data_IF_814166480247
#
_entry.id   IF_814166480247
#
_cell.length_a   1.000
_cell.length_b   1.000
_cell.length_c   1.000
_cell.angle_alpha   90.00
_cell.angle_beta   90.00
_cell.angle_gamma   90.00
#
_symmetry.space_group_name_H-M   'P 1'
#
loop_
_entity.id
_entity.type
_entity.pdbx_description
1 polymer ?
#
# COMPACT_ATOMS: atom_id res chain seq x y z
N UNK A 1 -9.69 -27.85 2.72
CA UNK A 1 -9.07 -26.26 3.13
C UNK A 1 -8.25 -26.22 1.78
N UNK A 2 -8.81 -25.61 0.91
CA UNK A 2 -8.33 -24.44 0.07
C UNK A 2 -7.54 -23.59 0.67
N UNK A 3 -6.36 -23.39 0.84
CA UNK A 3 -5.42 -22.13 0.89
C UNK A 3 -6.04 -21.10 0.29
N UNK A 4 -6.89 -20.07 -0.16
CA UNK A 4 -7.27 -18.82 -0.61
C UNK A 4 -6.35 -17.62 -0.09
N UNK A 5 -5.03 -18.15 -0.95
CA UNK A 5 -4.54 -16.97 -0.33
C UNK A 5 -5.24 -15.46 -0.73
N UNK A 6 -5.56 -15.20 0.03
CA UNK A 6 -5.29 -13.18 0.32
C UNK A 6 -4.87 -12.70 -0.60
N UNK A 7 -5.23 -12.52 -1.87
CA UNK A 7 -4.68 -12.11 -3.16
C UNK A 7 -4.20 -10.81 -3.04
N UNK A 8 -3.25 -10.50 -1.87
CA UNK A 8 -2.37 -9.40 -1.66
C UNK A 8 -1.67 -9.19 -2.74
N UNK A 9 -1.04 -10.22 -3.28
CA UNK A 9 0.19 -10.42 -4.21
C UNK A 9 -0.76 -9.85 -5.63
N UNK A 10 -1.86 -10.33 -6.24
CA UNK A 10 -2.41 -9.63 -7.00
C UNK A 10 -3.04 -8.07 -6.92
N UNK A 11 -3.24 -7.86 -5.39
CA UNK A 11 -3.79 -7.04 -5.72
C UNK A 11 -2.86 -5.58 -5.58
N UNK A 12 -1.37 -5.96 -4.76
CA UNK A 12 -0.22 -5.39 -5.11
C UNK A 12 -0.36 -4.95 -6.67
N UNK A 13 -0.01 -6.32 -7.52
CA UNK A 13 0.04 -6.02 -8.42
C UNK A 13 -0.87 -4.54 -9.63
N UNK A 14 -2.15 -5.23 -9.52
CA UNK A 14 -3.33 -3.89 -9.62
C UNK A 14 -2.65 -2.77 -9.30
N UNK A 15 -2.93 -2.59 -7.76
CA UNK A 15 -2.56 -1.29 -8.08
C UNK A 15 -1.08 -0.73 -8.19
N UNK A 16 0.16 -1.40 -8.46
CA UNK A 16 1.32 -0.79 -9.18
C UNK A 16 1.04 -0.03 -10.55
N UNK A 17 0.31 -1.39 -11.27
CA UNK A 17 0.17 -1.67 -12.56
C UNK A 17 -0.60 -0.51 -13.06
N UNK A 18 -1.59 0.09 -12.24
CA UNK A 18 -2.58 1.19 -12.73
C UNK A 18 -1.78 2.05 -12.65
N UNK A 19 -0.89 2.51 -11.25
CA UNK A 19 0.41 3.64 -11.82
C UNK A 19 1.13 3.48 -12.38
N UNK A 20 1.85 2.47 -12.90
CA UNK A 20 2.80 2.41 -13.62
C UNK A 20 3.12 3.34 -14.92
N UNK A 21 2.55 4.04 -15.26
CA UNK A 21 2.71 5.11 -16.45
C UNK A 21 2.59 6.59 -15.53
N UNK A 22 2.51 6.58 -14.56
CA UNK A 22 2.08 8.08 -14.02
C UNK A 22 3.70 9.02 -13.78
N UNK A 23 3.95 9.98 -13.43
CA UNK A 23 5.41 10.51 -12.99
C UNK A 23 5.85 9.32 -12.12
N UNK A 24 7.00 9.41 -12.54
CA UNK A 24 8.25 8.71 -11.66
C UNK A 24 8.00 9.06 -9.65
N UNK A 25 7.96 10.58 -9.53
CA UNK A 25 7.56 10.50 -7.91
C UNK A 25 6.31 10.20 -7.61
N UNK A 26 5.33 9.57 -7.69
CA UNK A 26 3.70 9.06 -7.69
C UNK A 26 4.12 7.28 -7.77
N UNK A 27 5.14 6.64 -8.88
CA UNK A 27 5.24 5.54 -8.71
C UNK A 27 6.26 5.21 -7.46
N UNK A 28 7.25 5.88 -7.22
CA UNK A 28 8.03 5.88 -5.85
C UNK A 28 7.48 6.03 -4.71
N UNK A 29 6.08 6.43 -4.96
CA UNK A 29 5.57 6.35 -3.02
C UNK A 29 4.93 4.90 -2.85
N UNK A 30 5.67 4.29 -3.45
CA UNK A 30 5.51 2.44 -3.07
C UNK A 30 6.43 2.47 -2.29
N UNK A 31 7.94 3.02 -2.21
CA UNK A 31 8.86 2.99 -0.98
C UNK A 31 8.78 3.83 -0.11
N UNK A 32 7.38 4.38 -0.27
CA UNK A 32 7.52 5.67 1.32
C UNK A 32 6.32 4.97 1.75
N UNK A 33 5.75 4.31 0.90
CA UNK A 33 4.44 3.40 1.73
C UNK A 33 5.16 2.62 2.83
N UNK A 34 5.62 1.90 2.09
CA UNK A 34 6.83 0.71 2.84
C UNK A 34 7.43 1.45 3.77
N UNK A 35 8.27 2.36 4.28
CA UNK A 35 8.55 3.37 5.56
C UNK A 35 8.19 3.90 6.37
N UNK A 36 6.58 4.64 5.66
CA UNK A 36 6.04 4.69 6.39
C UNK A 36 5.24 3.69 7.46
N UNK A 37 4.66 2.82 6.85
CA UNK A 37 4.00 1.55 7.59
C UNK A 37 4.27 1.52 8.89
N UNK A 38 6.02 1.16 8.77
CA UNK A 38 7.05 0.84 10.08
C UNK A 38 6.44 2.27 11.47
N UNK A 39 5.77 3.62 10.82
CA UNK A 39 5.30 4.39 11.98
C UNK A 39 3.97 4.17 12.41
N UNK A 40 3.43 2.90 11.95
CA UNK A 40 1.89 2.53 12.36
C UNK A 40 0.95 3.21 11.11
N UNK A 41 -0.14 2.64 11.63
CA UNK A 41 -1.75 2.56 11.07
C UNK A 41 -2.08 3.84 10.70
N UNK A 42 -1.92 4.92 11.70
CA UNK A 42 -2.49 6.32 11.58
C UNK A 42 -1.25 7.14 11.02
N UNK A 43 0.07 6.94 10.79
CA UNK A 43 1.16 7.67 10.08
C UNK A 43 0.57 7.34 8.34
N UNK A 44 0.12 6.26 8.39
CA UNK A 44 0.19 5.55 7.56
C UNK A 44 -1.13 6.14 6.16
N UNK A 45 -2.36 5.80 6.96
CA UNK A 45 -4.07 6.43 6.63
C UNK A 45 -3.49 8.43 6.75
N UNK A 46 -2.81 9.17 7.29
CA UNK A 46 -2.80 10.36 7.09
C UNK A 46 -2.03 10.97 6.27
N UNK A 47 -0.98 10.29 5.47
CA UNK A 47 -0.28 10.27 4.36
C UNK A 47 -1.08 10.34 3.15
N UNK A 48 -2.28 10.27 3.36
CA UNK A 48 -3.32 10.74 1.55
C UNK A 48 -3.63 11.96 1.95
N UNK A 49 -4.08 12.70 3.22
CA UNK A 49 -4.84 13.86 3.40
C UNK A 49 -3.48 14.69 3.45
N UNK A 50 -2.31 14.58 3.50
CA UNK A 50 -0.75 15.50 3.44
C UNK A 50 -0.72 15.65 1.88
N UNK A 51 -0.80 14.69 0.74
CA UNK A 51 -0.45 14.64 -0.29
C UNK A 51 -1.93 15.31 -0.77
N UNK A 52 -1.19 15.45 -2.52
CA UNK A 52 -2.03 16.26 -3.09
C UNK A 52 -2.22 15.28 -4.55
N UNK A 53 -3.00 15.59 -5.59
CA UNK A 53 -3.75 14.75 -6.50
C UNK A 53 -3.46 13.23 -6.76
N UNK A 54 -2.44 12.71 -8.40
CA UNK A 54 -2.25 11.39 -8.06
C UNK A 54 -1.81 10.56 -6.68
N UNK A 55 -0.91 11.03 -6.22
CA UNK A 55 -0.16 10.55 -4.92
C UNK A 55 -1.29 10.59 -3.89
N UNK A 56 -2.02 11.43 -3.84
CA UNK A 56 -3.26 11.20 -2.87
C UNK A 56 -3.96 9.72 -3.03
N UNK A 57 -4.30 9.69 -3.81
CA UNK A 57 -5.44 8.82 -4.33
C UNK A 57 -4.43 7.88 -4.50
N UNK A 58 -3.22 7.35 -4.70
CA UNK A 58 -2.75 6.04 -4.84
C UNK A 58 -2.29 5.66 -3.17
N UNK A 59 -2.02 6.56 -2.36
CA UNK A 59 -2.43 6.34 -0.50
C UNK A 59 -3.66 5.72 -0.22
N UNK A 60 -5.11 6.54 -0.75
CA UNK A 60 -6.09 6.49 -0.32
C UNK A 60 -6.89 4.72 -1.14
N UNK A 61 -5.81 5.34 -2.19
CA UNK A 61 -6.64 3.30 -2.78
C UNK A 61 -5.80 2.09 -2.06
N UNK A 62 -4.65 2.25 -1.58
CA UNK A 62 -4.26 1.40 -1.04
C UNK A 62 -4.59 1.19 0.39
N UNK A 63 -5.21 2.12 0.92
CA UNK A 63 -5.71 2.35 2.26
C UNK A 63 -7.20 1.62 2.20
N UNK A 64 -8.09 1.57 1.09
CA UNK A 64 -9.40 1.37 0.41
C UNK A 64 -9.28 -0.55 0.64
N UNK A 65 -7.81 -0.90 -0.08
CA UNK A 65 -7.53 -1.88 -0.79
C UNK A 65 -7.83 -3.11 0.87
N UNK A 66 -6.63 -2.37 1.82
CA UNK A 66 -6.39 -2.70 2.99
C UNK A 66 -7.81 -2.79 3.80
N UNK A 67 -8.61 -2.00 3.91
CA UNK A 67 -10.06 -2.06 4.37
C UNK A 67 -10.94 -3.53 3.70
N UNK A 68 -11.10 -3.75 2.66
CA UNK A 68 -11.57 -4.68 1.95
C UNK A 68 -10.92 -5.68 2.43
N UNK A 69 -9.59 -6.38 1.90
CA UNK A 69 -8.87 -7.37 2.12
C UNK A 69 -9.40 -7.46 4.18
N UNK A 70 -9.37 -6.90 5.11
CA UNK A 70 -9.55 -6.82 6.41
C UNK A 70 -10.88 -7.12 6.32
N UNK A 71 -11.98 -6.58 6.05
CA UNK A 71 -13.40 -7.09 5.52
C UNK A 71 -13.33 -8.84 5.64
N UNK A 72 -13.26 -8.87 4.27
CA UNK A 72 -12.93 -9.95 4.33
C UNK A 72 -12.83 -11.57 5.16
N UNK A 73 -12.10 -10.84 6.33
CA UNK A 73 -11.63 -11.34 7.52
C UNK A 73 -12.50 -11.07 8.68
N UNK A 74 -13.59 -10.33 8.76
CA UNK A 74 -15.01 -9.82 9.28
C UNK A 74 -14.15 -8.60 10.32
N UNK A 75 -12.81 -8.03 10.19
CA UNK A 75 -12.32 -7.32 11.00
C UNK A 75 -12.60 -5.59 10.53
N UNK A 76 -13.62 -5.02 10.71
CA UNK A 76 -13.68 -3.57 10.59
C UNK A 76 -12.59 -2.54 10.91
N UNK A 77 -11.80 -1.99 9.59
CA UNK A 77 -11.25 -1.36 9.75
C UNK A 77 -11.57 0.27 10.05
N UNK A 78 -10.81 1.14 11.10
CA UNK A 78 -11.54 2.68 11.10
C UNK A 78 -10.96 3.47 10.29
N UNK A 79 -11.80 4.36 9.70
CA UNK A 79 -11.28 5.18 8.65
C UNK A 79 -11.40 6.75 9.24
N UNK A 80 -10.91 6.43 11.00
CA UNK A 80 -10.51 8.01 11.49
C UNK A 80 -8.87 7.58 12.31
N UNK A 81 -8.28 8.48 12.42
CA UNK A 81 -7.22 8.45 13.68
C UNK A 81 -7.73 8.12 14.80
N UNK A 82 -8.55 8.83 15.45
CA UNK A 82 -9.26 8.46 16.96
C UNK A 82 -9.46 7.03 17.06
N UNK A 83 -10.26 6.07 16.18
CA UNK A 83 -11.05 5.19 16.39
C UNK A 83 -9.62 4.10 16.16
N UNK A 84 -8.46 4.39 15.29
CA UNK A 84 -7.80 3.45 14.79
C UNK A 84 -6.85 3.13 16.66
N UNK A 85 -6.50 3.87 17.36
CA UNK A 85 -6.17 4.06 19.28
C UNK A 85 -7.29 3.70 19.87
N UNK A 86 -8.84 3.40 19.55
CA UNK A 86 -9.82 3.41 20.94
C UNK A 86 -9.46 1.53 20.76
N UNK A 87 -8.98 1.14 21.96
CA UNK A 87 -9.45 -0.09 21.81
C UNK A 87 -10.35 -0.82 22.32
N UNK A 88 -11.56 -0.09 22.57
CA UNK A 88 -13.11 -0.68 22.45
C UNK A 88 -13.66 -0.87 21.00
N UNK A 89 -13.35 0.15 20.02
CA UNK A 89 -14.00 -0.28 18.94
C UNK A 89 -12.74 -0.86 17.36
N UNK A 90 -11.22 -0.74 18.34
CA UNK A 90 -10.01 -1.26 17.12
C UNK A 90 -9.10 -1.83 18.09
N UNK A 91 -9.56 -3.27 18.76
CA UNK A 91 -8.74 -4.12 19.97
C UNK A 91 -7.26 -3.99 18.94
N UNK A 92 -6.04 -3.96 20.46
CA UNK A 92 -4.73 -3.75 19.93
C UNK A 92 -4.04 -5.36 19.20
N UNK A 93 -5.17 -6.85 18.88
CA UNK A 93 -5.19 -7.88 18.40
C UNK A 93 -5.25 -7.55 17.02
N UNK A 94 -6.15 -6.87 16.53
CA UNK A 94 -6.63 -6.17 15.06
C UNK A 94 -5.64 -5.54 14.51
N UNK A 95 -4.98 -4.45 15.28
CA UNK A 95 -4.36 -3.41 14.83
C UNK A 95 -3.04 -4.20 14.59
N UNK A 96 -2.49 -5.39 15.36
CA UNK A 96 -1.04 -5.94 14.94
C UNK A 96 -1.13 -7.00 13.51
N UNK A 97 -2.76 -7.09 13.46
CA UNK A 97 -2.60 -8.05 12.17
C UNK A 97 -2.94 -7.06 11.06
N UNK A 98 -3.99 -6.03 10.76
CA UNK A 98 -3.60 -5.12 9.83
C UNK A 98 -2.45 -4.14 9.27
N UNK A 99 -1.81 -4.37 10.53
CA UNK A 99 -0.20 -3.88 10.67
C UNK A 99 0.37 -4.65 9.60
N UNK A 100 0.68 -6.29 10.06
CA UNK A 100 1.10 -6.80 9.41
C UNK A 100 0.96 -7.14 7.77
N UNK A 101 -0.46 -7.37 7.49
CA UNK A 101 -1.29 -7.11 6.34
C UNK A 101 -0.52 -6.07 5.66
N UNK A 102 -1.03 -4.77 6.33
CA UNK A 102 -0.10 -3.71 5.40
C UNK A 102 1.11 -3.59 5.10
N UNK A 103 2.11 -4.37 6.14
CA UNK A 103 3.13 -4.58 5.89
C UNK A 103 3.73 -5.44 4.25
N UNK A 104 2.87 -6.41 4.44
CA UNK A 104 3.31 -7.66 3.83
C UNK A 104 2.95 -7.14 2.00
N UNK A 105 1.23 -6.42 2.45
CA UNK A 105 0.80 -5.45 1.23
C UNK A 105 2.25 -4.44 0.44
N UNK A 106 2.64 -3.58 1.29
CA UNK A 106 3.58 -2.64 0.61
C UNK A 106 4.78 -3.47 -0.04
N UNK A 107 5.22 -4.31 1.40
CA UNK A 107 6.25 -5.31 0.42
C UNK A 107 5.93 -5.83 -1.28
N UNK A 108 5.03 -6.41 -1.17
CA UNK A 108 4.43 -7.13 -2.62
C UNK A 108 4.43 -5.88 -3.53
N UNK A 109 3.75 -4.65 -3.22
CA UNK A 109 3.74 -3.59 -3.90
C UNK A 109 4.95 -3.23 -4.51
N UNK A 110 6.35 -2.78 -3.39
CA UNK A 110 7.24 -2.36 -4.02
C UNK A 110 8.49 -3.66 -4.64
N UNK A 111 8.21 -5.15 -4.83
CA UNK A 111 8.61 -6.09 -5.19
C UNK A 111 7.93 -6.10 -6.97
N UNK A 112 6.61 -5.46 -7.23
CA UNK A 112 6.25 -5.51 -8.51
C UNK A 112 6.57 -3.82 -9.17
N UNK A 113 6.71 -3.01 -8.89
CA UNK A 113 7.28 -1.82 -9.00
C UNK A 113 8.55 -2.07 -9.66
N UNK A 114 9.62 -2.79 -8.93
CA UNK A 114 11.34 -3.16 -9.47
C UNK A 114 10.66 -4.19 -10.70
N UNK A 115 9.91 -5.10 -11.05
CA UNK A 115 9.76 -5.61 -11.86
C UNK A 115 9.11 -4.67 -13.49
N UNK A 116 7.95 -3.59 -13.43
CA UNK A 116 8.14 -3.06 -14.19
C UNK A 116 9.05 -1.99 -14.35
N UNK A 117 10.00 -1.71 -13.86
CA UNK A 117 11.54 -0.81 -14.55
C UNK A 117 12.23 -1.59 -15.31
N UNK A 118 12.22 -0.53 -16.77
CA UNK A 118 12.90 -0.97 -17.85
C UNK A 118 14.26 -1.67 -17.67
N UNK A 119 14.26 -3.14 -18.15
CA UNK A 119 15.79 -3.67 -18.20
C UNK A 119 16.82 -2.64 -18.33
N UNK A 120 17.85 -2.57 -17.64
CA UNK A 120 18.98 -1.60 -17.72
C UNK A 120 19.75 -1.54 -18.78
N UNK A 121 19.24 -1.95 -19.89
CA UNK A 121 19.82 -2.38 -21.67
C UNK A 121 19.41 -1.06 -22.22
N UNK A 122 19.38 0.11 -22.66
CA UNK A 122 19.71 0.52 -23.78
C UNK A 122 19.55 2.61 -23.69
N UNK A 123 20.88 2.52 -22.09
CA UNK A 123 20.87 4.43 -22.65
C UNK A 123 22.97 3.66 -22.97
N UNK A 124 23.25 3.38 -23.84
CA UNK A 124 24.18 3.60 -24.36
C UNK A 124 24.17 3.67 -25.82
N UNK A 125 23.73 4.43 -26.17
CA UNK A 125 23.68 4.74 -27.42
C UNK A 125 23.13 6.37 -27.84
N UNK A 126 23.47 7.30 -27.68
CA UNK A 126 23.34 8.57 -28.24
C UNK A 126 23.45 9.47 -27.36
N UNK A 127 24.45 9.91 -27.34
CA UNK A 127 25.33 11.57 -27.90
C UNK A 127 26.43 11.61 -27.58
N UNK A 128 27.19 11.13 -29.11
CA UNK A 128 28.82 11.80 -29.54
C UNK A 128 28.10 12.78 -30.49
#
# INVERSE_FOLDING_TARGET
>A
MAFENFSLDKIAHDLVYEYRNDDKETVNQVHKMRTTVAYGLERFWGEHLRLKGRKSTYWEETWNKLVEIMEEAEITVPNNPQDLWNSEVFPPEYRKVTLAILTQLCDCMVWWTQRYKPARNNETEDNN
#
